data_IF_172060831172
#
_entry.id   IF_172060831172
#
_cell.length_a   1.000
_cell.length_b   1.000
_cell.length_c   1.000
_cell.angle_alpha   90.00
_cell.angle_beta   90.00
_cell.angle_gamma   90.00
#
_symmetry.space_group_name_H-M   'P 1'
#
loop_
_entity.id
_entity.type
_entity.pdbx_description
1 polymer ?
#
# COMPACT_ATOMS: atom_id res chain seq x y z
N UNK A 1 3.34 21.87 11.15
CA UNK A 1 3.55 20.34 11.27
C UNK A 1 3.15 19.30 10.19
N UNK A 2 3.18 19.66 8.88
CA UNK A 2 2.96 18.60 7.80
C UNK A 2 4.03 18.32 7.08
N UNK A 3 4.73 17.64 6.93
CA UNK A 3 5.40 17.22 6.19
C UNK A 3 5.13 16.19 4.94
N UNK A 4 4.79 16.74 3.51
CA UNK A 4 4.76 16.20 2.64
C UNK A 4 5.68 16.07 1.54
N UNK A 5 6.94 14.84 1.69
CA UNK A 5 7.07 14.73 0.25
C UNK A 5 6.86 14.33 -0.56
N UNK A 6 6.28 15.37 -1.82
CA UNK A 6 5.92 14.43 -3.04
C UNK A 6 6.79 15.03 -4.10
N UNK A 7 8.07 14.85 -4.26
CA UNK A 7 8.54 14.96 -5.76
C UNK A 7 7.49 15.00 -6.83
N UNK A 8 6.73 15.65 -6.74
CA UNK A 8 6.20 15.88 -8.46
C UNK A 8 6.98 15.43 -9.79
N UNK A 9 6.54 14.53 -10.40
CA UNK A 9 7.60 13.96 -11.42
C UNK A 9 7.10 15.42 -12.28
N UNK A 10 5.71 15.90 -12.69
CA UNK A 10 5.49 16.71 -13.30
C UNK A 10 6.71 18.13 -13.67
N UNK A 11 7.27 18.14 -12.91
CA UNK A 11 8.81 19.42 -13.33
C UNK A 11 9.76 18.94 -13.90
N UNK A 12 9.95 17.75 -14.35
CA UNK A 12 11.22 17.75 -15.55
C UNK A 12 12.24 17.15 -14.38
N UNK A 13 12.29 17.33 -13.37
CA UNK A 13 13.42 17.02 -12.46
C UNK A 13 14.26 15.98 -13.25
N UNK A 14 15.84 16.49 -13.05
CA UNK A 14 16.73 15.20 -13.57
C UNK A 14 18.07 15.13 -12.62
N UNK A 15 18.30 14.03 -11.66
CA UNK A 15 19.31 14.18 -10.98
C UNK A 15 19.93 12.55 -11.39
N UNK A 16 21.28 12.50 -11.00
CA UNK A 16 22.17 11.57 -11.01
C UNK A 16 21.51 10.84 -10.18
N UNK A 17 21.01 11.22 -8.68
CA UNK A 17 20.98 10.72 -6.92
C UNK A 17 19.92 11.08 -6.71
N UNK A 18 19.03 10.47 -6.13
CA UNK A 18 17.95 11.22 -5.26
C UNK A 18 17.44 10.67 -3.76
N UNK A 19 17.56 10.97 -2.63
CA UNK A 19 17.54 10.52 -1.57
C UNK A 19 16.30 10.89 -0.96
N UNK A 20 15.34 10.42 -0.25
CA UNK A 20 14.34 10.64 0.12
C UNK A 20 14.89 10.49 1.93
N UNK A 21 14.62 11.28 2.76
CA UNK A 21 14.76 11.30 4.05
C UNK A 21 13.30 11.02 5.07
N UNK A 22 12.11 10.57 4.15
CA UNK A 22 10.83 10.24 5.00
C UNK A 22 10.49 8.95 5.53
N UNK A 23 12.03 8.30 5.59
CA UNK A 23 12.01 7.10 6.21
C UNK A 23 12.53 6.43 7.28
N UNK A 24 13.45 5.30 7.65
CA UNK A 24 14.11 4.41 8.88
C UNK A 24 15.17 5.78 9.09
N UNK A 25 15.72 5.72 10.12
CA UNK A 25 16.84 6.95 10.28
C UNK A 25 18.09 5.60 10.45
N UNK A 26 18.03 4.50 10.54
CA UNK A 26 18.87 3.26 10.71
C UNK A 26 18.95 2.67 9.42
N UNK A 27 18.02 2.58 8.75
CA UNK A 27 17.79 1.76 7.27
C UNK A 27 17.52 2.52 5.89
N UNK A 28 18.09 2.33 5.31
CA UNK A 28 18.05 2.42 4.38
C UNK A 28 17.03 1.79 3.16
N UNK A 29 15.83 1.97 3.01
CA UNK A 29 15.12 1.33 2.25
C UNK A 29 15.19 1.56 0.21
N UNK A 30 14.71 0.34 -0.29
CA UNK A 30 15.19 -0.05 -1.66
C UNK A 30 14.40 0.46 -2.58
N UNK A 31 12.88 0.00 -1.78
CA UNK A 31 11.47 -0.49 -2.54
C UNK A 31 10.86 0.14 -1.27
N UNK A 32 9.48 1.30 -1.93
CA UNK A 32 8.37 1.84 -1.31
C UNK A 32 6.92 0.92 -1.66
N UNK A 33 6.22 1.03 -1.32
CA UNK A 33 4.78 0.63 -1.66
C UNK A 33 3.84 1.17 -1.79
N UNK A 34 3.35 1.02 -2.96
CA UNK A 34 2.60 2.05 -3.72
C UNK A 34 1.10 2.05 -3.45
N UNK A 35 0.45 3.39 -3.27
CA UNK A 35 -0.79 3.84 -3.10
C UNK A 35 -1.62 3.55 -3.87
N UNK A 36 -2.81 3.30 -3.76
CA UNK A 36 -3.89 3.41 -4.74
C UNK A 36 -5.41 4.22 -4.08
N UNK A 37 -5.55 4.86 -4.40
CA UNK A 37 -7.05 5.68 -3.74
C UNK A 37 -8.21 5.84 -5.07
N UNK A 38 -9.34 4.86 -4.48
CA UNK A 38 -10.38 4.47 -5.25
C UNK A 38 -11.54 5.38 -4.29
N UNK A 39 -12.66 5.54 -5.04
CA UNK A 39 -14.03 5.90 -4.84
C UNK A 39 -14.95 4.69 -5.05
N UNK A 40 -15.92 4.28 -4.00
CA UNK A 40 -17.20 3.50 -4.40
C UNK A 40 -18.15 3.82 -4.67
N UNK A 41 -19.23 4.02 -5.24
CA UNK A 41 -20.57 4.37 -5.33
C UNK A 41 -21.52 3.15 -5.48
N UNK A 42 -22.44 2.46 -4.58
CA UNK A 42 -23.19 1.84 -4.41
C UNK A 42 -24.78 2.26 -4.45
N UNK A 43 -25.24 2.43 -5.87
CA UNK A 43 -26.67 2.98 -5.60
C UNK A 43 -27.67 1.51 -5.81
N UNK A 44 -28.65 2.42 -4.67
CA UNK A 44 -29.87 1.71 -4.32
C UNK A 44 -31.45 1.96 -4.80
N UNK A 45 -32.35 1.01 -4.78
CA UNK A 45 -33.62 1.79 -4.82
C UNK A 45 -34.43 1.84 -3.67
N UNK A 46 -34.58 3.24 -3.60
CA UNK A 46 -35.56 3.54 -2.65
C UNK A 46 -37.22 2.97 -2.43
N UNK A 47 -37.58 2.92 -1.09
CA UNK A 47 -38.70 2.45 -1.04
C UNK A 47 -39.00 2.86 -0.15
N UNK A 48 -40.29 2.91 0.29
CA UNK A 48 -41.20 3.13 2.28
C UNK A 48 -40.90 2.29 2.91
N UNK A 49 -40.29 2.40 4.00
CA UNK A 49 -39.62 2.12 4.86
C UNK A 49 -40.49 0.69 5.35
N UNK A 50 -41.89 0.97 5.21
CA UNK A 50 -42.78 -0.32 5.90
C UNK A 50 -43.05 -1.68 4.48
N UNK A 51 -42.37 -0.88 3.31
CA UNK A 51 -42.45 -1.79 2.18
C UNK A 51 -41.16 -2.11 1.52
N UNK A 52 -39.83 -2.47 2.17
CA UNK A 52 -38.53 -2.90 2.27
C UNK A 52 -38.21 -3.79 1.03
N UNK A 53 -39.14 -4.55 1.02
CA UNK A 53 -39.49 -5.47 0.04
C UNK A 53 -39.54 -5.17 -1.54
N UNK A 54 -40.05 -3.58 -1.72
CA UNK A 54 -40.03 -2.88 -2.88
C UNK A 54 -38.65 -1.99 -3.31
N UNK A 55 -37.56 -2.03 -2.45
CA UNK A 55 -36.59 -1.10 -2.74
C UNK A 55 -35.22 -2.06 -3.03
N UNK A 56 -34.42 -1.29 -2.89
CA UNK A 56 -33.14 -2.46 -2.66
C UNK A 56 -32.58 -1.36 -1.92
N UNK A 57 -31.41 -1.54 -0.59
CA UNK A 57 -30.92 -1.55 0.26
C UNK A 57 -29.45 -1.20 -0.53
N UNK A 58 -29.03 -0.09 -0.49
CA UNK A 58 -27.54 0.09 -0.92
C UNK A 58 -26.76 -0.11 0.32
N UNK A 59 -26.70 0.05 1.25
CA UNK A 59 -25.80 -0.74 2.58
C UNK A 59 -25.62 -2.14 2.73
N UNK A 60 -26.83 -3.12 2.18
CA UNK A 60 -26.71 -5.03 2.43
C UNK A 60 -25.62 -4.28 1.18
N UNK A 61 -26.08 -4.06 -0.67
CA UNK A 61 -24.79 -4.20 -1.52
C UNK A 61 -23.84 -4.10 -0.87
N UNK A 62 -23.41 -2.67 -0.63
CA UNK A 62 -21.92 -2.19 -0.12
C UNK A 62 -20.92 -3.13 0.86
N UNK A 63 -21.86 -3.92 1.26
CA UNK A 63 -21.47 -4.78 2.47
C UNK A 63 -20.97 -5.89 2.15
N UNK A 64 -21.27 -6.34 0.52
CA UNK A 64 -20.57 -7.39 -0.02
C UNK A 64 -19.51 -7.36 -0.53
N UNK A 65 -19.47 -5.57 -1.32
CA UNK A 65 -18.37 -5.06 -1.95
C UNK A 65 -17.30 -4.95 -0.80
N UNK A 66 -17.61 -4.71 0.29
CA UNK A 66 -16.21 -4.53 1.96
C UNK A 66 -16.19 -6.05 2.02
N UNK A 67 -16.97 -7.09 1.97
CA UNK A 67 -16.01 -8.32 2.19
C UNK A 67 -15.27 -8.76 1.52
N UNK A 68 -15.60 -8.38 -0.38
CA UNK A 68 -14.83 -9.03 -0.84
C UNK A 68 -13.49 -8.64 -1.20
N UNK A 69 -13.80 -6.63 -0.71
CA UNK A 69 -12.15 -6.08 -0.53
C UNK A 69 -11.12 -6.72 0.87
N UNK A 70 -12.07 -6.93 1.83
CA UNK A 70 -11.44 -7.65 2.70
C UNK A 70 -10.83 -9.02 2.79
N UNK A 71 -11.58 -9.79 1.83
CA UNK A 71 -11.01 -10.75 1.45
C UNK A 71 -9.36 -10.54 0.08
N UNK A 72 -9.41 -10.08 -0.70
CA UNK A 72 -8.85 -9.29 -1.39
C UNK A 72 -7.17 -9.10 -0.29
N UNK A 73 -7.24 -8.14 0.39
CA UNK A 73 -6.39 -7.72 1.49
C UNK A 73 -6.27 -8.89 1.93
N UNK A 74 -6.71 -9.57 2.62
CA UNK A 74 -6.03 -11.01 3.05
C UNK A 74 -5.40 -11.91 2.08
N UNK A 75 -5.55 -12.37 0.78
CA UNK A 75 -4.55 -12.68 -0.39
C UNK A 75 -3.88 -11.81 -0.44
N UNK A 76 -4.08 -10.43 -0.45
CA UNK A 76 -2.13 -10.07 -0.68
C UNK A 76 -1.57 -9.60 0.30
N UNK A 77 -2.08 -9.43 1.42
CA UNK A 77 -1.33 -10.00 2.77
C UNK A 77 -0.33 -10.96 2.77
N UNK A 78 -0.73 -12.26 2.51
CA UNK A 78 0.14 -13.33 1.85
C UNK A 78 1.50 -13.27 1.17
N UNK A 79 1.12 -12.24 -0.02
CA UNK A 79 1.89 -12.15 -1.03
C UNK A 79 3.31 -11.61 -0.11
N UNK A 80 4.97 -12.49 -0.20
CA UNK A 80 5.79 -11.48 0.18
C UNK A 80 6.52 -10.77 -1.17
N UNK A 81 7.28 -9.82 -0.76
CA UNK A 81 8.07 -8.92 -1.76
C UNK A 81 9.51 -9.44 -1.62
N UNK A 82 10.10 -9.51 -2.72
CA UNK A 82 11.36 -9.85 -2.87
C UNK A 82 12.06 -8.92 -2.04
N UNK A 83 12.23 -7.68 -1.87
CA UNK A 83 12.89 -6.65 -1.43
C UNK A 83 12.52 -7.18 -0.15
N UNK A 84 14.02 -6.84 0.64
CA UNK A 84 14.00 -7.36 2.49
C UNK A 84 13.33 -5.86 2.97
N UNK A 85 12.62 -5.49 3.66
CA UNK A 85 12.31 -5.07 5.19
C UNK A 85 13.00 -4.62 5.75
N UNK A 86 12.56 -3.65 6.23
CA UNK A 86 13.31 -3.19 7.86
C UNK A 86 13.17 -4.37 8.72
N UNK A 87 14.80 -5.21 9.36
CA UNK A 87 14.33 -5.74 10.49
C UNK A 87 13.57 -5.41 11.71
N UNK A 88 13.24 -4.10 12.17
CA UNK A 88 12.68 -3.71 13.45
C UNK A 88 11.51 -3.60 12.67
N UNK A 89 11.09 -3.97 11.13
CA UNK A 89 9.33 -3.53 11.28
C UNK A 89 8.85 -4.90 11.41
N UNK A 90 9.24 -6.39 12.00
CA UNK A 90 8.55 -7.22 12.04
C UNK A 90 7.95 -8.15 10.54
N UNK A 91 7.96 -7.33 9.71
CA UNK A 91 7.46 -7.86 8.31
C UNK A 91 8.40 -9.13 7.95
N UNK A 92 7.57 -10.25 7.86
CA UNK A 92 8.17 -11.53 6.79
C UNK A 92 8.95 -10.88 5.88
N UNK A 93 10.05 -11.33 5.92
CA UNK A 93 10.54 -11.36 4.71
C UNK A 93 10.93 -12.57 3.39
N UNK A 94 10.78 -12.48 2.45
CA UNK A 94 11.10 -13.27 1.68
C UNK A 94 13.07 -13.47 1.58
N UNK A 95 13.63 -15.03 1.98
CA UNK A 95 15.02 -14.73 2.44
C UNK A 95 15.93 -14.80 1.05
N UNK A 96 15.95 -13.75 0.05
CA UNK A 96 16.58 -13.87 -1.43
C UNK A 96 17.48 -13.21 -1.38
N UNK A 97 18.26 -11.86 -0.54
CA UNK A 97 19.52 -10.96 -0.86
C UNK A 97 19.89 -10.82 0.53
N UNK A 98 20.62 -11.75 1.36
CA UNK A 98 22.07 -11.65 1.86
C UNK A 98 22.91 -11.34 1.05
N UNK A 99 22.92 -10.11 0.10
CA UNK A 99 24.22 -9.68 -0.02
C UNK A 99 25.33 -9.41 0.99
N UNK A 100 26.65 -10.20 1.14
CA UNK A 100 27.44 -10.20 1.78
C UNK A 100 28.16 -9.06 1.42
N UNK A 101 27.85 -8.33 1.99
CA UNK A 101 29.53 -6.69 2.06
C UNK A 101 30.85 -8.32 2.36
N UNK A 102 31.33 -8.36 1.26
CA UNK A 102 32.67 -8.81 1.13
C UNK A 102 33.94 -7.32 1.44
N UNK A 103 34.53 -7.30 2.84
CA UNK A 103 35.07 -5.98 2.97
C UNK A 103 36.30 -6.13 3.03
N UNK A 104 36.53 -6.76 1.40
CA UNK A 104 37.97 -7.00 1.01
C UNK A 104 38.88 -6.08 -0.13
N UNK A 105 37.97 -5.45 -1.03
CA UNK A 105 38.46 -4.66 -1.70
C UNK A 105 38.46 -3.19 -1.58
N UNK A 106 38.92 -2.78 -0.60
CA UNK A 106 39.91 -1.19 -0.58
C UNK A 106 40.93 -1.27 0.54
N UNK A 107 42.01 -1.59 -0.78
CA UNK A 107 43.27 -1.33 -0.63
C UNK A 107 44.17 -1.57 -1.55
#
# INVERSE_FOLDING_TARGET
WKNRAWISCAKGLRCDDALVADGSIRVAGIAANGCMRFSVKVIGKAAHASRNWLGINAIEKASVVVQALTELNKKLSSRLSSVPADPESGVKVSETFAHSCDDSRRC
#
